data_IF_934417998016
#
_entry.id   IF_934417998016
#
_cell.length_a   1.000
_cell.length_b   1.000
_cell.length_c   1.000
_cell.angle_alpha   90.00
_cell.angle_beta   90.00
_cell.angle_gamma   90.00
#
_symmetry.space_group_name_H-M   'P 1'
#
loop_
_entity.id
_entity.type
_entity.pdbx_description
1 polymer ?
#
# COMPACT_ATOMS: atom_id res chain seq x y z
N UNK A 1 5.69 3.55 23.72
CA UNK A 1 5.45 5.21 22.89
C UNK A 1 5.04 6.50 23.86
N UNK A 2 5.70 7.64 23.73
CA UNK A 2 5.22 8.74 24.91
C UNK A 2 4.18 9.78 23.59
N UNK A 3 2.90 9.63 24.02
CA UNK A 3 2.51 11.07 23.56
C UNK A 3 2.86 12.43 23.66
N UNK A 4 3.26 12.92 23.00
CA UNK A 4 3.71 14.58 23.07
C UNK A 4 2.73 15.66 22.37
N UNK A 5 1.41 16.65 23.23
CA UNK A 5 0.56 17.47 22.42
C UNK A 5 1.48 18.49 21.83
N UNK A 6 2.45 18.96 22.07
CA UNK A 6 3.12 19.94 22.26
C UNK A 6 4.35 19.86 22.70
N UNK A 7 5.61 19.87 21.52
CA UNK A 7 6.54 20.54 21.77
C UNK A 7 6.61 22.06 21.76
N UNK A 8 7.42 22.56 22.83
CA UNK A 8 7.55 23.91 22.81
C UNK A 8 8.00 24.84 22.02
N UNK A 9 7.66 24.90 21.16
CA UNK A 9 8.14 25.62 19.85
C UNK A 9 6.89 25.93 19.09
N UNK A 10 5.64 25.83 19.33
CA UNK A 10 4.67 25.89 18.92
C UNK A 10 4.14 25.60 17.24
N UNK A 11 5.06 24.72 16.95
CA UNK A 11 5.02 23.44 15.95
C UNK A 11 4.95 22.06 15.73
N UNK A 12 4.51 21.46 15.13
CA UNK A 12 4.55 19.86 15.28
C UNK A 12 6.07 19.42 14.99
N UNK A 13 6.53 18.64 15.33
CA UNK A 13 8.44 18.49 15.36
C UNK A 13 8.30 17.28 14.38
N UNK A 14 8.58 16.99 13.12
CA UNK A 14 8.83 15.45 13.03
C UNK A 14 10.51 15.06 12.40
N UNK A 15 11.32 13.85 12.38
CA UNK A 15 12.06 14.05 12.53
C UNK A 15 13.24 12.75 13.67
N UNK A 16 14.33 13.02 13.49
CA UNK A 16 15.21 12.36 14.56
C UNK A 16 15.81 13.39 15.50
N UNK A 17 16.22 13.71 16.51
CA UNK A 17 17.18 14.56 17.47
C UNK A 17 17.45 13.35 18.48
N UNK A 18 18.77 13.84 18.21
CA UNK A 18 19.41 12.52 20.13
C UNK A 18 18.88 11.01 19.81
N UNK A 19 18.46 10.44 18.85
CA UNK A 19 18.35 9.16 18.94
C UNK A 19 16.74 9.27 19.50
N UNK A 20 16.14 10.18 19.09
CA UNK A 20 14.59 9.96 19.82
C UNK A 20 14.33 10.95 18.05
N UNK A 21 13.08 9.60 17.75
CA UNK A 21 11.89 9.99 16.46
C UNK A 21 11.02 10.50 16.95
N UNK A 22 10.75 11.69 16.18
CA UNK A 22 9.53 12.48 16.23
C UNK A 22 8.61 11.96 14.98
N UNK A 23 7.31 11.55 15.48
CA UNK A 23 6.45 11.44 14.21
C UNK A 23 4.87 12.55 14.61
N UNK A 24 4.94 13.35 13.61
CA UNK A 24 3.54 14.13 13.94
C UNK A 24 3.01 13.40 12.67
N UNK A 25 1.55 13.03 13.26
CA UNK A 25 0.30 12.58 13.14
C UNK A 25 -0.65 13.17 13.07
N UNK A 26 -1.70 14.38 11.74
CA UNK A 26 -2.36 15.02 12.82
C UNK A 26 -2.43 16.33 13.66
N UNK A 27 -2.93 16.15 15.01
CA UNK A 27 -2.34 17.29 16.08
C UNK A 27 -1.82 16.36 17.30
N UNK A 28 -1.28 15.59 16.84
CA UNK A 28 -0.22 14.04 18.25
C UNK A 28 0.98 14.26 17.15
N UNK A 29 2.09 14.48 18.24
CA UNK A 29 3.39 13.83 18.01
C UNK A 29 3.85 12.78 18.53
N UNK A 30 4.16 11.97 18.38
CA UNK A 30 4.88 10.87 18.92
C UNK A 30 6.18 10.79 18.93
N UNK A 31 6.78 10.97 20.14
CA UNK A 31 8.02 10.27 20.25
C UNK A 31 8.25 9.07 20.58
N UNK A 32 9.36 8.37 20.20
CA UNK A 32 9.83 7.08 20.23
C UNK A 32 11.68 6.96 20.24
N UNK A 33 12.24 6.14 20.95
CA UNK A 33 13.81 5.86 20.52
C UNK A 33 13.94 5.85 18.67
N UNK A 34 15.02 5.99 18.54
CA UNK A 34 15.50 5.31 17.06
C UNK A 34 15.81 3.94 17.22
N UNK A 35 14.95 3.37 16.91
CA UNK A 35 15.69 1.67 16.98
C UNK A 35 16.56 1.14 16.08
N UNK A 36 17.47 0.69 16.64
CA UNK A 36 18.53 0.25 15.59
C UNK A 36 18.82 -1.34 15.73
N UNK A 37 18.34 -0.75 14.30
CA UNK A 37 18.21 -2.56 13.75
C UNK A 37 19.41 -3.35 13.55
N UNK A 38 20.16 -4.14 14.43
CA UNK A 38 21.38 -5.36 13.49
C UNK A 38 21.47 -5.33 11.85
N UNK A 39 22.19 -4.99 11.21
CA UNK A 39 22.52 -4.58 9.47
C UNK A 39 22.01 -6.22 8.83
N UNK A 40 22.22 -7.30 9.72
CA UNK A 40 22.17 -8.98 9.47
C UNK A 40 20.48 -9.13 9.38
N UNK A 41 19.67 -8.40 9.92
CA UNK A 41 17.55 -8.27 9.61
C UNK A 41 17.41 -7.86 8.37
N UNK A 42 18.46 -6.89 7.80
CA UNK A 42 18.16 -6.71 6.51
C UNK A 42 18.73 -7.53 5.62
N UNK A 43 19.43 -8.55 5.42
CA UNK A 43 20.24 -9.47 4.49
C UNK A 43 19.26 -10.53 4.38
N UNK A 44 19.18 -11.05 5.27
CA UNK A 44 18.09 -12.43 5.18
C UNK A 44 16.86 -12.82 4.13
N UNK A 45 17.07 -13.70 3.31
CA UNK A 45 16.36 -14.08 2.07
C UNK A 45 14.84 -13.11 2.55
N UNK A 46 14.09 -13.39 3.37
CA UNK A 46 13.07 -13.63 3.58
C UNK A 46 12.65 -11.68 4.22
N UNK A 47 13.84 -11.14 4.27
CA UNK A 47 13.85 -9.58 3.89
C UNK A 47 14.05 -9.04 2.87
N UNK A 48 14.85 -9.43 2.21
CA UNK A 48 15.26 -8.86 0.77
C UNK A 48 13.80 -9.28 -0.03
N UNK A 49 13.02 -10.63 -0.02
CA UNK A 49 11.80 -10.62 -0.36
C UNK A 49 10.76 -9.47 -0.42
N UNK A 50 10.64 -9.82 1.35
CA UNK A 50 9.75 -8.38 1.49
C UNK A 50 9.93 -6.98 1.16
N UNK A 51 11.01 -6.51 0.85
CA UNK A 51 11.67 -5.57 0.60
C UNK A 51 11.23 -5.42 -1.26
N UNK A 52 11.66 -6.27 -1.76
CA UNK A 52 11.14 -6.52 -3.11
C UNK A 52 9.97 -6.68 -3.77
N UNK A 53 9.23 -7.03 -2.90
CA UNK A 53 7.49 -7.14 -3.07
C UNK A 53 6.83 -5.40 -2.79
N UNK A 54 7.51 -4.77 -1.50
CA UNK A 54 7.06 -3.56 -1.62
C UNK A 54 7.41 -2.55 -2.22
N UNK A 55 8.71 -2.72 -2.63
CA UNK A 55 9.07 -2.10 -4.08
C UNK A 55 8.75 -1.92 -5.41
N UNK A 56 7.76 -3.49 -5.66
CA UNK A 56 6.81 -3.44 -6.64
C UNK A 56 5.51 -3.20 -6.44
N UNK A 57 4.99 -3.16 -5.29
CA UNK A 57 3.84 -2.74 -4.58
C UNK A 57 4.04 -0.58 -4.99
N UNK A 58 5.45 -0.10 -4.78
CA UNK A 58 5.47 0.96 -4.47
C UNK A 58 5.05 1.15 -6.13
N UNK A 59 5.77 0.67 -7.49
CA UNK A 59 5.80 0.72 -8.76
C UNK A 59 4.57 0.97 -9.04
N UNK A 60 3.73 0.06 -8.96
CA UNK A 60 2.42 -0.23 -9.39
C UNK A 60 1.81 1.04 -8.65
N UNK A 61 1.67 1.34 -7.41
CA UNK A 61 0.80 2.49 -6.81
C UNK A 61 1.35 3.79 -7.62
N UNK A 62 2.96 4.06 -8.00
CA UNK A 62 3.17 5.47 -8.91
C UNK A 62 2.48 5.09 -9.84
N UNK A 63 2.43 4.16 -10.79
CA UNK A 63 1.80 3.87 -11.79
C UNK A 63 0.55 4.56 -12.14
N UNK A 64 -0.38 4.02 -11.12
CA UNK A 64 -1.44 4.07 -11.05
C UNK A 64 -2.73 5.33 -10.27
N UNK A 65 -1.51 5.87 -9.35
CA UNK A 65 -1.48 7.23 -8.76
C UNK A 65 -3.05 8.19 -8.79
N UNK A 66 -3.37 8.06 -9.83
CA UNK A 66 -4.62 9.59 -9.89
C UNK A 66 -6.15 7.99 -9.32
N UNK A 67 -5.65 7.26 -9.49
CA UNK A 67 -6.81 6.05 -9.26
C UNK A 67 -7.35 5.95 -7.93
N UNK A 68 -6.16 5.55 -6.94
CA UNK A 68 -6.35 5.70 -5.50
C UNK A 68 -7.00 6.59 -4.97
N UNK A 69 -6.17 8.17 -5.10
CA UNK A 69 -6.59 9.23 -4.65
C UNK A 69 -8.03 9.84 -4.92
N UNK A 70 -8.62 9.49 -6.28
CA UNK A 70 -10.27 9.45 -6.60
C UNK A 70 -11.24 8.17 -5.81
N UNK A 71 -10.62 7.23 -5.89
CA UNK A 71 -11.94 6.02 -5.35
C UNK A 71 -11.05 5.63 -4.25
N UNK A 72 -9.89 5.33 -3.32
CA UNK A 72 -10.12 5.06 -2.08
C UNK A 72 -10.04 6.66 -1.13
N UNK A 73 -11.21 6.33 0.04
CA UNK A 73 -11.64 6.54 1.33
C UNK A 73 -10.79 6.70 2.14
N UNK A 74 -9.79 8.02 2.08
CA UNK A 74 -8.60 7.25 3.70
C UNK A 74 -9.84 7.02 4.99
N UNK A 75 -9.16 6.14 5.67
CA UNK A 75 -9.79 5.61 7.18
C UNK A 75 -8.54 6.92 8.26
N UNK A 76 -9.29 8.00 9.07
CA UNK A 76 -8.77 8.68 10.00
C UNK A 76 -7.24 9.32 9.42
N UNK A 77 -6.66 8.97 10.46
CA UNK A 77 -5.06 9.89 10.00
C UNK A 77 -4.19 8.94 8.92
N UNK A 78 -4.62 9.42 7.48
CA UNK A 78 -3.76 8.32 6.49
C UNK A 78 -4.02 9.15 5.05
N UNK A 79 -3.55 8.23 4.10
CA UNK A 79 -3.87 8.64 3.11
C UNK A 79 -4.40 7.91 2.05
N UNK A 80 -5.04 7.69 1.05
CA UNK A 80 -5.62 7.12 0.34
C UNK A 80 -4.81 5.83 -0.20
N UNK A 81 -3.45 6.10 -0.31
CA UNK A 81 -2.35 5.77 -1.01
C UNK A 81 -1.82 4.72 0.41
N UNK A 82 -2.03 4.73 1.80
CA UNK A 82 -1.64 3.84 2.95
C UNK A 82 -3.34 3.20 2.80
N UNK A 83 -4.02 3.22 2.67
CA UNK A 83 -5.75 2.65 3.10
C UNK A 83 -5.43 1.79 1.56
N UNK A 84 -5.33 2.06 0.92
CA UNK A 84 -4.75 1.33 -0.57
C UNK A 84 -4.04 0.21 -0.14
N UNK A 85 -2.52 -0.03 0.34
CA UNK A 85 -1.76 -0.74 0.63
C UNK A 85 -2.27 -1.31 1.70
N UNK A 86 -3.23 -1.19 2.83
CA UNK A 86 -3.39 -1.49 3.58
C UNK A 86 -4.79 -2.52 3.69
N UNK A 87 -5.53 -2.43 2.48
CA UNK A 87 -6.52 -3.12 2.16
C UNK A 87 -5.68 -4.52 0.96
N UNK A 88 -5.11 -4.02 0.38
CA UNK A 88 -4.75 -5.08 -0.77
C UNK A 88 -2.64 -6.01 -0.24
N UNK A 89 -2.10 -5.06 0.83
CA UNK A 89 -0.65 -5.92 1.28
C UNK A 89 -0.58 -7.32 1.08
N UNK A 90 -1.44 -7.89 1.35
CA UNK A 90 -1.82 -9.58 1.19
C UNK A 90 -1.81 -10.74 0.00
N UNK A 91 -3.13 -9.72 -0.71
CA UNK A 91 -3.56 -10.28 -2.32
C UNK A 91 -2.00 -9.60 -3.21
N UNK A 92 -1.45 -8.57 -3.06
CA UNK A 92 -0.80 -8.30 -3.73
C UNK A 92 0.68 -8.95 -3.39
N UNK A 93 1.07 -8.77 -2.50
CA UNK A 93 2.13 -10.22 -2.04
C UNK A 93 2.56 -11.27 -2.17
N UNK A 94 0.80 -11.80 -2.30
CA UNK A 94 1.25 -13.19 -3.26
C UNK A 94 0.82 -13.15 -4.63
N UNK A 95 0.17 -12.13 -5.41
CA UNK A 95 0.33 -11.64 -7.14
C UNK A 95 2.38 -12.16 -7.12
N UNK A 96 2.47 -11.08 -6.18
CA UNK A 96 4.06 -10.60 -6.50
C UNK A 96 5.32 -11.64 -5.90
N UNK A 97 4.87 -12.73 -5.41
CA UNK A 97 5.64 -13.49 -4.81
C UNK A 97 6.89 -14.04 -5.81
N UNK A 98 6.11 -14.58 -6.69
CA UNK A 98 7.21 -15.20 -7.83
C UNK A 98 7.81 -14.50 -8.23
N UNK A 99 7.65 -13.09 -8.91
CA UNK A 99 8.75 -11.80 -9.15
C UNK A 99 9.71 -11.40 -8.29
N UNK A 100 9.40 -11.41 -7.08
CA UNK A 100 9.92 -11.08 -6.17
C UNK A 100 11.47 -12.38 -5.91
N UNK A 101 10.92 -13.17 -5.89
CA UNK A 101 11.92 -14.32 -6.02
C UNK A 101 13.00 -13.86 -7.18
N UNK A 102 12.39 -13.79 -8.21
CA UNK A 102 13.44 -13.42 -9.55
C UNK A 102 14.11 -12.22 -8.90
N UNK A 103 13.66 -11.05 -8.85
CA UNK A 103 14.42 -9.70 -8.41
C UNK A 103 15.47 -10.15 -7.30
N UNK A 104 15.26 -10.60 -6.40
CA UNK A 104 16.14 -11.18 -5.30
C UNK A 104 17.30 -11.99 -5.64
N UNK A 105 16.96 -12.80 -6.50
CA UNK A 105 18.05 -13.61 -7.72
C UNK A 105 19.05 -12.69 -8.94
N UNK A 106 18.55 -11.40 -8.69
CA UNK A 106 19.06 -10.07 -9.60
C UNK A 106 18.70 -9.58 -10.98
N UNK A 107 17.53 -10.90 -11.48
CA UNK A 107 16.20 -10.56 -13.03
C UNK A 107 16.27 -9.05 -11.96
N UNK A 108 16.03 -8.23 -13.71
CA UNK A 108 15.54 -7.02 -13.82
C UNK A 108 14.06 -6.83 -13.79
N UNK A 109 13.00 -6.49 -13.36
CA UNK A 109 11.71 -6.61 -13.24
C UNK A 109 11.14 -5.23 -13.15
N UNK A 110 10.65 -4.91 -14.57
CA UNK A 110 9.91 -3.95 -15.14
C UNK A 110 8.20 -3.48 -14.95
N UNK A 111 7.51 -2.20 -14.63
CA UNK A 111 6.76 -2.17 -14.53
C UNK A 111 5.44 -3.23 -14.82
N UNK A 112 5.78 -3.55 -16.18
CA UNK A 112 4.94 -4.26 -17.02
C UNK A 112 5.15 -5.21 -16.16
N UNK A 113 6.08 -6.40 -16.00
CA UNK A 113 6.12 -7.65 -15.56
C UNK A 113 5.01 -7.87 -14.06
N UNK A 114 5.51 -6.24 -13.42
CA UNK A 114 4.33 -5.92 -12.24
C UNK A 114 3.19 -6.20 -12.57
N UNK A 115 2.56 -5.68 -13.32
CA UNK A 115 1.27 -4.99 -13.94
C UNK A 115 0.72 -6.73 -14.86
N UNK A 116 1.21 -7.47 -15.43
CA UNK A 116 0.90 -8.37 -15.62
C UNK A 116 0.68 -9.54 -14.76
N UNK A 117 1.35 -9.48 -13.63
CA UNK A 117 1.36 -10.68 -12.25
C UNK A 117 -0.14 -10.31 -11.62
N UNK A 118 -0.09 -8.68 -11.60
CA UNK A 118 -1.58 -7.98 -10.67
C UNK A 118 -2.48 -8.42 -11.32
N UNK A 119 -2.60 -8.24 -12.46
CA UNK A 119 -3.47 -8.43 -13.45
C UNK A 119 -4.15 -10.25 -13.64
N UNK A 120 -3.22 -11.05 -14.04
CA UNK A 120 -3.41 -12.33 -13.88
C UNK A 120 -3.64 -12.74 -12.17
N UNK A 121 -3.37 -12.44 -11.07
CA UNK A 121 -3.72 -12.77 -10.04
C UNK A 121 -5.38 -11.92 -9.78
N UNK A 122 -5.32 -11.21 -10.37
CA UNK A 122 -6.81 -10.40 -9.98
C UNK A 122 -8.04 -10.96 -11.13
N UNK A 123 -7.47 -11.38 -12.15
CA UNK A 123 -8.41 -12.69 -12.85
C UNK A 123 -9.04 -13.53 -12.34
N UNK A 124 -7.77 -14.51 -11.73
CA UNK A 124 -8.62 -15.59 -10.64
C UNK A 124 -9.28 -15.25 -9.82
N UNK A 125 -8.59 -14.23 -8.99
CA UNK A 125 -9.52 -14.35 -7.55
C UNK A 125 -9.82 -12.42 -7.45
N UNK A 126 -10.49 -12.48 -8.57
CA UNK A 126 -11.60 -11.32 -8.68
C UNK A 126 -12.09 -10.56 -7.23
N UNK A 127 -12.15 -11.13 -6.02
CA UNK A 127 -12.66 -10.49 -5.13
C UNK A 127 -11.51 -10.19 -3.87
N UNK A 128 -10.23 -9.92 -4.57
CA UNK A 128 -9.47 -10.12 -3.29
C UNK A 128 -9.09 -8.89 -3.44
N UNK A 129 -8.44 -8.73 -4.72
CA UNK A 129 -7.88 -6.68 -4.95
C UNK A 129 -9.33 -5.70 -4.83
N UNK A 130 -8.75 -4.95 -3.52
CA UNK A 130 -10.13 -3.62 -3.91
C UNK A 130 -8.94 -2.79 -3.99
N UNK A 131 -9.88 -2.07 -4.90
CA UNK A 131 -9.90 -0.84 -5.53
C UNK A 131 -9.98 0.81 -4.94
N UNK A 132 -10.99 0.43 -4.64
CA UNK A 132 -12.54 1.40 -3.92
C UNK A 132 -12.51 0.99 -2.80
N UNK A 133 -12.90 2.54 -2.09
CA UNK A 133 -13.76 2.25 -0.88
C UNK A 133 -14.41 3.74 -0.82
N UNK A 134 -15.90 2.91 -0.99
CA UNK A 134 -16.93 4.60 -0.65
C UNK A 134 -17.45 4.84 0.36
N UNK A 135 -18.23 5.76 0.57
CA UNK A 135 -19.06 6.06 1.61
C UNK A 135 -20.75 5.12 1.12
N UNK A 136 -20.63 4.61 2.61
CA UNK A 136 -21.88 3.62 2.57
C UNK A 136 -21.76 1.68 2.10
N UNK A 137 -20.50 1.95 1.09
CA UNK A 137 -19.69 0.38 0.42
C UNK A 137 -18.37 0.44 1.43
N UNK A 138 -17.89 -0.23 2.13
CA UNK A 138 -16.76 -0.54 2.66
C UNK A 138 -15.27 -1.01 1.83
N UNK A 139 -15.81 -1.59 0.51
CA UNK A 139 -15.12 -1.78 -0.27
C UNK A 139 -15.88 -2.57 -1.67
N UNK A 140 -15.02 -2.08 -2.58
CA UNK A 140 -15.48 -2.34 -3.73
C UNK A 140 -14.19 -3.25 -4.21
N UNK A 141 -15.11 -4.62 -4.81
CA UNK A 141 -13.45 -5.67 -5.64
C UNK A 141 -13.53 -5.52 -7.18
N UNK A 142 -12.25 -5.53 -7.41
CA UNK A 142 -11.84 -5.90 -8.72
C UNK A 142 -12.57 -7.10 -9.44
N UNK A 143 -13.35 -7.12 -10.57
CA UNK A 143 -14.50 -8.25 -11.04
C UNK A 143 -13.65 -8.56 -12.35
N UNK A 144 -12.19 -7.82 -13.20
CA UNK A 144 -12.11 -8.16 -14.63
C UNK A 144 -10.68 -7.84 -14.56
N UNK A 145 -10.05 -8.18 -15.86
CA UNK A 145 -9.21 -7.60 -16.38
C UNK A 145 -9.11 -5.87 -16.17
N UNK A 146 -8.03 -5.63 -15.33
CA UNK A 146 -7.05 -4.18 -15.30
C UNK A 146 -6.42 -3.94 -16.59
N UNK A 147 -6.76 -2.60 -17.27
CA UNK A 147 -6.88 -1.22 -16.33
C UNK A 147 -7.93 -0.09 -17.23
N UNK A 148 -8.38 -0.60 -18.17
CA UNK A 148 -9.08 0.65 -18.85
C UNK A 148 -10.76 0.78 -18.40
N UNK A 149 -11.11 -0.05 -18.29
CA UNK A 149 -12.66 0.14 -17.07
C UNK A 149 -12.43 -1.08 -16.27
N UNK A 150 -12.88 -0.97 -14.69
CA UNK A 150 -12.97 -1.82 -14.22
C UNK A 150 -14.27 -2.27 -13.35
N UNK A 151 -15.08 -3.23 -13.84
CA UNK A 151 -15.91 -3.52 -12.79
C UNK A 151 -16.12 -3.70 -11.41
N UNK A 152 -16.36 -3.60 -10.39
CA UNK A 152 -16.16 -3.51 -8.91
C UNK A 152 -17.35 -4.37 -8.45
N UNK A 153 -17.01 -5.39 -7.96
CA UNK A 153 -18.63 -5.95 -6.67
C UNK A 153 -18.39 -5.23 -5.27
N UNK A 154 -19.44 -4.75 -5.13
CA UNK A 154 -19.66 -4.38 -3.59
C UNK A 154 -19.72 -5.26 -2.60
N UNK A 155 -18.52 -5.42 -1.30
CA UNK A 155 -18.56 -6.40 -0.79
C UNK A 155 -20.33 -6.52 0.51
N UNK A 156 -20.58 -5.67 0.41
CA UNK A 156 -22.32 -5.66 1.35
C UNK A 156 -23.42 -5.18 0.19
N UNK A 157 -23.83 -5.89 -0.66
CA UNK A 157 -25.08 -5.79 -1.15
C UNK A 157 -24.80 -5.64 -2.94
N UNK A 158 -24.64 -7.22 -3.36
CA UNK A 158 -24.52 -7.17 -4.38
C UNK A 158 -24.99 -6.49 -6.13
N UNK A 159 -24.26 -5.14 -5.50
CA UNK A 159 -24.55 -4.07 -6.89
C UNK A 159 -23.14 -4.26 -7.40
N UNK A 160 -23.18 -4.80 -8.83
CA UNK A 160 -21.89 -3.98 -9.71
C UNK A 160 -21.50 -2.80 -9.95
N UNK A 161 -20.86 -2.07 -9.57
CA UNK A 161 -20.45 -0.54 -10.18
C UNK A 161 -18.96 -0.43 -11.51
N UNK A 162 -19.13 0.17 -11.97
CA UNK A 162 -18.18 0.17 -13.28
C UNK A 162 -17.70 1.64 -13.39
N UNK A 163 -16.17 1.09 -12.85
CA UNK A 163 -15.87 2.83 -12.76
C UNK A 163 -14.72 2.84 -14.18
N UNK A 164 -14.89 3.50 -14.92
CA UNK A 164 -13.80 4.04 -15.76
C UNK A 164 -12.72 4.29 -15.41
N UNK A 165 -11.33 4.42 -15.78
CA UNK A 165 -10.50 4.98 -14.87
C UNK A 165 -9.79 5.90 -16.41
N UNK A 166 -9.89 6.42 -15.67
CA UNK A 166 -9.22 8.13 -17.02
C UNK A 166 -7.49 8.45 -16.58
#
# INVERSE_FOLDING_TARGET
MVKIKQVGIGRMASGTIDGITYVTRGDVTFARSTPTMPAHVYTTPAAKKRRAIFNMIQMHLKHHLPTPRKTITPMGIGSAYTRYYSLNAKPLARALGMLAEEMVAGKEVTITDVEEAITAYATDHPSEICIASLKGYKELFLSGPWPDTITLHAVKGKNTIVITVI
#
